data_IF_057454835667
#
_entry.id   IF_057454835667
#
_cell.length_a   1.000
_cell.length_b   1.000
_cell.length_c   1.000
_cell.angle_alpha   90.00
_cell.angle_beta   90.00
_cell.angle_gamma   90.00
#
_symmetry.space_group_name_H-M   'P 1'
#
loop_
_entity.id
_entity.type
_entity.pdbx_description
1 polymer ?
#
# COMPACT_ATOMS: atom_id res chain seq x y z
N UNK A 1 -9.89 -17.11 -27.09
CA UNK A 1 -8.54 -16.51 -26.61
C UNK A 1 -8.97 -14.77 -26.52
N UNK A 2 -8.79 -14.61 -24.94
CA UNK A 2 -9.12 -13.51 -24.68
C UNK A 2 -8.17 -12.58 -24.81
N UNK A 3 -8.43 -11.34 -25.73
CA UNK A 3 -7.65 -10.46 -25.86
C UNK A 3 -6.60 -9.79 -24.18
N UNK A 4 -5.54 -9.47 -23.89
CA UNK A 4 -5.60 -8.80 -22.62
C UNK A 4 -6.03 -7.58 -23.06
N UNK A 5 -6.63 -6.92 -21.91
CA UNK A 5 -7.10 -5.41 -21.88
C UNK A 5 -5.47 -4.95 -21.41
N UNK A 6 -5.31 -3.73 -21.96
CA UNK A 6 -4.51 -2.81 -21.82
C UNK A 6 -4.85 -2.50 -20.14
N UNK A 7 -3.55 -2.73 -19.29
CA UNK A 7 -3.61 -2.15 -17.51
C UNK A 7 -3.88 -0.98 -17.49
N UNK A 8 -4.86 -0.31 -17.89
CA UNK A 8 -5.04 1.70 -17.76
C UNK A 8 -4.65 1.44 -16.19
N UNK A 9 -3.80 3.04 -16.37
CA UNK A 9 -3.19 3.17 -15.12
C UNK A 9 -4.36 3.30 -13.86
N UNK A 10 -3.83 3.11 -12.72
CA UNK A 10 -4.88 3.33 -11.91
C UNK A 10 -5.38 4.78 -11.24
N UNK A 11 -6.31 5.36 -10.77
CA UNK A 11 -6.21 7.03 -11.03
C UNK A 11 -5.83 7.07 -9.03
N UNK A 12 -6.09 6.10 -8.28
CA UNK A 12 -5.46 6.09 -7.19
C UNK A 12 -5.23 4.91 -6.17
N UNK A 13 -4.03 4.56 -6.10
CA UNK A 13 -3.55 3.48 -5.82
C UNK A 13 -2.77 2.98 -4.45
N UNK A 14 -3.04 2.18 -3.55
CA UNK A 14 -2.33 2.42 -1.81
C UNK A 14 -2.90 1.19 -1.19
N UNK A 15 -1.83 1.00 -0.28
CA UNK A 15 -2.15 -0.31 0.86
C UNK A 15 -4.12 0.15 1.64
N UNK A 16 -4.57 -0.86 2.13
CA UNK A 16 -5.07 -0.84 2.78
C UNK A 16 -5.74 -1.78 3.92
N UNK A 17 -6.35 -2.13 4.53
CA UNK A 17 -6.94 -3.36 5.08
C UNK A 17 -8.22 -3.02 5.64
N UNK A 18 -8.89 -4.44 4.77
CA UNK A 18 -10.43 -4.58 4.88
C UNK A 18 -11.16 -5.40 5.95
N UNK A 19 -12.00 -4.26 6.62
CA UNK A 19 -12.42 -5.23 7.80
C UNK A 19 -13.89 -6.31 7.30
N UNK A 20 -13.56 -7.03 7.99
CA UNK A 20 -14.62 -8.01 7.63
C UNK A 20 -15.12 -8.60 8.64
N UNK A 21 -16.38 -8.19 9.62
CA UNK A 21 -16.80 -8.95 10.77
C UNK A 21 -15.59 -8.70 11.80
N UNK A 22 -15.20 -9.91 11.97
CA UNK A 22 -14.16 -9.78 13.17
C UNK A 22 -12.84 -9.53 13.07
N UNK A 23 -12.55 -10.04 11.54
CA UNK A 23 -11.45 -9.94 10.95
C UNK A 23 -10.57 -8.27 10.35
N UNK A 24 -9.48 -8.62 10.01
CA UNK A 24 -9.20 -7.09 9.58
C UNK A 24 -7.81 -8.10 8.23
N UNK A 25 -7.97 -8.19 6.63
CA UNK A 25 -7.38 -8.33 5.79
C UNK A 25 -6.96 -7.13 5.71
N UNK A 26 -5.33 -7.31 5.22
CA UNK A 26 -4.35 -6.66 4.84
C UNK A 26 -4.57 -6.35 3.15
N UNK A 27 -3.89 -6.04 2.28
CA UNK A 27 -4.07 -5.90 1.00
C UNK A 27 -3.72 -3.97 0.08
N UNK A 28 -3.78 -4.58 -0.82
CA UNK A 28 -3.82 -3.34 -2.03
C UNK A 28 -5.36 -2.54 -2.82
N UNK A 29 -5.56 -1.40 -2.00
CA UNK A 29 -6.84 -0.89 -2.95
C UNK A 29 -6.43 -0.02 -4.13
N UNK A 30 -7.06 -0.43 -5.06
CA UNK A 30 -6.50 0.62 -6.50
C UNK A 30 -7.94 0.99 -6.67
N UNK A 31 -8.93 2.32 -6.99
CA UNK A 31 -9.60 2.98 -7.34
C UNK A 31 -8.96 3.44 -8.94
N UNK A 32 -10.01 2.67 -9.70
CA UNK A 32 -9.49 2.04 -11.13
C UNK A 32 -10.98 2.20 -12.27
N UNK A 33 -10.90 3.28 -12.97
CA UNK A 33 -11.84 4.07 -13.57
C UNK A 33 -13.25 3.97 -13.26
N UNK A 34 -14.01 2.55 -13.11
CA UNK A 34 -15.27 2.30 -12.47
C UNK A 34 -15.50 1.34 -11.31
N UNK A 35 -14.40 1.54 -10.44
CA UNK A 35 -14.46 0.18 -9.33
C UNK A 35 -13.37 0.64 -8.82
N UNK A 36 -13.38 0.18 -7.28
CA UNK A 36 -12.52 -0.14 -6.22
C UNK A 36 -12.17 -1.30 -6.26
N UNK A 37 -10.91 -2.18 -6.47
CA UNK A 37 -10.07 -3.30 -6.50
C UNK A 37 -9.36 -3.46 -5.45
N UNK A 38 -10.28 -4.21 -4.43
CA UNK A 38 -9.03 -4.57 -3.12
C UNK A 38 -8.39 -6.36 -3.20
N UNK A 39 -7.16 -5.93 -3.72
CA UNK A 39 -6.37 -7.37 -3.34
C UNK A 39 -5.45 -7.36 -2.07
N UNK A 40 -6.51 -8.52 -1.54
CA UNK A 40 -5.75 -9.12 -0.09
C UNK A 40 -3.93 -10.02 -0.95
N UNK A 41 -3.72 -9.73 0.38
CA UNK A 41 -2.50 -10.56 0.18
C UNK A 41 -2.50 -11.88 0.23
N UNK A 42 -1.42 -12.66 -0.49
CA UNK A 42 -1.53 -14.09 -0.28
C UNK A 42 -1.23 -14.80 0.97
N UNK A 43 -1.67 -14.25 1.71
CA UNK A 43 -0.88 -15.12 2.93
C UNK A 43 -2.28 -15.38 3.43
N UNK A 44 -3.35 -14.08 3.29
CA UNK A 44 -4.94 -13.98 4.20
C UNK A 44 -5.81 -15.25 3.58
N UNK A 45 -6.46 -15.69 5.38
CA UNK A 45 -7.06 -16.92 4.76
C UNK A 45 -8.26 -16.35 4.43
N UNK A 46 -8.63 -15.24 3.99
CA UNK A 46 -9.10 -15.09 2.99
C UNK A 46 -8.97 -14.02 1.98
N UNK A 47 -8.63 -14.93 0.77
CA UNK A 47 -7.70 -14.50 -0.34
C UNK A 47 -8.42 -13.73 -1.50
N UNK A 48 -9.78 -13.88 -1.31
CA UNK A 48 -10.79 -13.41 -2.84
C UNK A 48 -10.85 -11.93 -2.91
N UNK A 49 -10.25 -11.35 -4.29
CA UNK A 49 -10.47 -10.04 -4.51
C UNK A 49 -11.61 -9.29 -3.98
N UNK A 50 -12.02 -7.95 -3.87
CA UNK A 50 -13.03 -7.82 -4.02
C UNK A 50 -13.25 -6.62 -4.79
N UNK A 51 -13.92 -6.50 -5.95
CA UNK A 51 -13.99 -5.82 -6.86
C UNK A 51 -15.69 -5.14 -6.72
N UNK A 52 -15.58 -3.45 -6.23
CA UNK A 52 -16.79 -2.93 -6.25
C UNK A 52 -16.99 -2.14 -7.08
N UNK A 53 -18.15 -1.91 -8.01
CA UNK A 53 -18.30 -1.05 -8.96
C UNK A 53 -18.72 0.04 -8.08
N UNK A 54 -18.39 0.81 -9.16
CA UNK A 54 -18.82 2.41 -8.55
C UNK A 54 -20.07 2.74 -8.74
N UNK A 55 -20.99 2.30 -9.70
CA UNK A 55 -22.26 2.24 -10.01
C UNK A 55 -23.18 1.51 -8.79
N UNK A 56 -22.52 0.93 -8.10
CA UNK A 56 -23.22 0.59 -6.87
C UNK A 56 -23.18 0.94 -5.99
N UNK A 57 -22.11 1.78 -5.57
CA UNK A 57 -21.52 2.50 -4.77
C UNK A 57 -22.46 4.06 -4.33
N UNK A 58 -23.04 3.92 -3.11
CA UNK A 58 -23.93 5.20 -2.95
C UNK A 58 -23.38 6.32 -2.00
N UNK A 59 -22.10 6.13 -1.05
CA UNK A 59 -21.08 7.26 -1.10
C UNK A 59 -20.40 6.66 0.01
N UNK A 60 -19.05 7.65 0.24
CA UNK A 60 -18.22 7.15 1.24
C UNK A 60 -18.44 8.25 2.46
N UNK A 61 -17.98 7.46 3.65
CA UNK A 61 -17.96 8.42 4.62
C UNK A 61 -16.52 7.69 5.60
N UNK A 62 -16.15 8.62 6.53
CA UNK A 62 -15.26 8.15 7.28
C UNK A 62 -16.00 7.48 8.83
N UNK A 63 -14.81 6.37 9.17
CA UNK A 63 -15.36 5.50 9.84
C UNK A 63 -14.26 5.11 10.95
N UNK A 64 -14.59 4.95 11.96
CA UNK A 64 -13.80 4.09 12.63
C UNK A 64 -12.89 2.46 12.56
N UNK A 65 -11.97 2.72 12.37
CA UNK A 65 -11.28 1.34 12.86
C UNK A 65 -11.92 0.46 14.41
N UNK A 66 -12.49 -0.97 13.90
CA UNK A 66 -12.82 -1.41 15.01
C UNK A 66 -12.31 -2.31 15.42
N UNK A 67 -11.72 -2.86 16.78
CA UNK A 67 -11.32 -3.95 17.37
C UNK A 67 -12.51 -4.86 17.43
N UNK A 68 -12.20 -6.32 17.15
CA UNK A 68 -13.42 -7.21 17.13
C UNK A 68 -14.52 -6.81 16.93
N UNK A 69 -14.87 -5.83 15.66
CA UNK A 69 -15.90 -5.49 14.90
C UNK A 69 -16.82 -4.43 15.45
N UNK A 70 -16.21 -4.21 17.11
CA UNK A 70 -17.13 -3.34 18.07
C UNK A 70 -16.96 -2.11 18.51
N UNK A 71 -14.97 -1.94 18.99
CA UNK A 71 -14.10 -1.03 20.33
C UNK A 71 -13.50 -0.06 19.24
N UNK A 72 -13.90 0.88 19.02
CA UNK A 72 -13.11 2.32 18.11
C UNK A 72 -11.93 2.54 19.07
N UNK A 73 -11.00 2.24 17.60
CA UNK A 73 -9.22 1.98 18.15
C UNK A 73 -8.77 2.92 17.23
N UNK A 74 -9.29 3.51 15.86
CA UNK A 74 -8.57 4.67 15.28
C UNK A 74 -9.45 5.28 14.33
N UNK A 75 -9.50 6.38 13.95
CA UNK A 75 -9.91 6.69 13.11
C UNK A 75 -9.88 7.15 11.49
N UNK A 76 -9.32 6.16 11.29
CA UNK A 76 -8.48 5.96 10.09
C UNK A 76 -9.06 5.06 9.26
N UNK A 77 -10.60 4.78 8.98
CA UNK A 77 -10.97 4.00 8.14
C UNK A 77 -12.15 5.27 7.51
N UNK A 78 -11.88 4.29 6.21
CA UNK A 78 -13.23 4.90 4.73
C UNK A 78 -13.87 3.84 4.84
N UNK A 79 -15.31 4.17 4.93
CA UNK A 79 -16.51 3.33 4.86
C UNK A 79 -16.99 3.46 3.36
N UNK A 80 -17.22 2.59 2.57
CA UNK A 80 -17.97 2.77 1.24
C UNK A 80 -19.47 2.14 1.71
N UNK A 81 -20.09 2.45 1.04
CA UNK A 81 -21.20 1.89 1.00
C UNK A 81 -22.26 1.79 -0.18
N UNK A 82 -22.59 0.56 -0.23
CA UNK A 82 -23.44 0.46 -1.48
C UNK A 82 -25.39 0.67 -1.41
N UNK A 83 -25.20 0.31 -2.34
CA UNK A 83 -27.04 0.28 -3.09
C UNK A 83 -27.78 -0.49 -2.08
N UNK A 84 -27.48 -2.01 -2.26
CA UNK A 84 -27.69 -2.57 -1.31
C UNK A 84 -27.54 -2.64 0.34
N UNK A 85 -27.13 -1.47 1.22
CA UNK A 85 -26.83 -1.66 2.29
C UNK A 85 -25.62 -2.26 3.07
N UNK A 86 -24.82 -2.97 1.71
CA UNK A 86 -23.34 -3.46 2.23
C UNK A 86 -22.68 -2.77 2.42
N UNK A 87 -21.61 -2.47 3.76
CA UNK A 87 -20.60 -1.52 4.01
C UNK A 87 -19.38 -2.48 3.93
N UNK A 88 -18.41 -1.87 2.97
CA UNK A 88 -16.53 -2.02 3.30
C UNK A 88 -16.11 -1.22 3.90
N UNK A 89 -15.71 -1.52 5.06
CA UNK A 89 -14.77 -0.20 6.10
C UNK A 89 -13.36 -0.57 5.91
N UNK A 90 -12.54 0.71 5.05
CA UNK A 90 -10.83 -0.17 4.72
C UNK A 90 -9.97 1.05 5.36
N UNK A 91 -9.25 0.37 6.13
CA UNK A 91 -8.07 0.91 6.85
C UNK A 91 -7.46 1.29 5.86
N UNK A 92 -6.99 2.97 6.23
CA UNK A 92 -6.09 3.46 5.42
C UNK A 92 -5.58 4.62 5.43
N UNK A 93 -4.18 4.94 4.90
CA UNK A 93 -3.65 6.57 5.03
C UNK A 93 -4.31 7.18 4.24
N UNK A 94 -4.46 8.36 4.85
CA UNK A 94 -5.03 10.10 3.51
C UNK A 94 -6.07 9.64 3.20
N UNK A 95 -6.96 9.45 4.47
CA UNK A 95 -8.53 8.45 4.28
C UNK A 95 -9.29 9.80 3.68
N UNK A 96 -9.17 10.84 3.54
CA UNK A 96 -9.62 12.25 2.99
C UNK A 96 -9.34 12.42 1.31
N UNK A 97 -8.36 12.19 1.15
CA UNK A 97 -7.67 11.81 -0.29
C UNK A 97 -8.41 10.99 -1.03
N UNK A 98 -8.12 9.45 -0.06
CA UNK A 98 -9.40 8.75 -1.37
C UNK A 98 -10.69 8.63 -1.05
N UNK A 99 -11.01 9.47 -0.03
CA UNK A 99 -12.34 9.69 0.07
C UNK A 99 -13.08 10.90 -0.95
N UNK A 100 -12.51 11.86 -1.69
CA UNK A 100 -12.32 12.81 -2.51
C UNK A 100 -12.41 12.06 -3.62
N UNK A 101 -10.96 11.61 -3.99
CA UNK A 101 -10.86 11.28 -5.31
C UNK A 101 -12.95 9.78 -5.61
N UNK A 102 -12.76 9.26 -4.65
CA UNK A 102 -13.84 8.60 -4.84
C UNK A 102 -15.54 9.12 -5.38
N UNK A 103 -15.23 10.32 -4.40
CA UNK A 103 -16.65 11.25 -4.46
C UNK A 103 -16.67 11.87 -6.13
N UNK A 104 -15.36 12.51 -6.24
CA UNK A 104 -15.10 12.78 -7.72
C UNK A 104 -15.29 11.81 -9.04
N UNK A 105 -15.07 10.37 -9.14
CA UNK A 105 -14.87 9.78 -9.64
C UNK A 105 -16.62 9.25 -9.95
N UNK A 106 -17.27 8.97 -8.56
CA UNK A 106 -18.88 9.29 -8.94
C UNK A 106 -19.38 9.84 -9.10
N UNK A 107 -19.15 11.24 -8.92
CA UNK A 107 -19.77 12.49 -9.40
C UNK A 107 -19.45 12.22 -11.16
N UNK A 108 -18.30 12.05 -11.64
CA UNK A 108 -18.08 12.04 -13.32
C UNK A 108 -18.64 10.97 -13.73
N UNK A 109 -18.96 9.61 -13.00
CA UNK A 109 -19.84 8.38 -13.77
C UNK A 109 -21.34 8.70 -13.79
N UNK A 110 -22.07 9.64 -12.79
CA UNK A 110 -23.13 9.86 -13.00
C UNK A 110 -23.29 11.44 -13.69
N UNK A 111 -22.25 11.84 -14.12
CA UNK A 111 -22.41 12.95 -15.05
C UNK A 111 -22.48 12.40 -16.82
N UNK A 112 -21.45 11.66 -17.10
CA UNK A 112 -21.82 10.48 -17.99
C UNK A 112 -22.93 9.39 -18.40
N UNK A 113 -23.75 9.23 -17.20
CA UNK A 113 -25.21 8.45 -17.20
C UNK A 113 -26.64 9.56 -16.99
N UNK A 114 -25.76 10.59 -17.27
CA UNK A 114 -27.43 11.35 -17.48
C UNK A 114 -27.51 11.85 -18.96
N UNK A 115 -28.96 11.01 -19.40
CA UNK A 115 -29.51 11.04 -20.33
C UNK A 115 -29.51 12.81 -20.99
N UNK A 116 -29.76 13.46 -20.20
CA UNK A 116 -30.16 14.67 -20.76
C UNK A 116 -28.56 15.42 -20.77
N UNK A 117 -27.51 14.88 -21.21
CA UNK A 117 -26.25 15.36 -21.13
C UNK A 117 -26.44 16.27 -22.69
N UNK A 118 -25.86 17.29 -23.08
CA UNK A 118 -25.65 17.36 -24.84
C UNK A 118 -24.93 16.83 -25.51
N UNK A 119 -25.03 16.16 -26.49
CA UNK A 119 -24.53 15.33 -27.08
C UNK A 119 -23.34 16.07 -27.36
N UNK A 120 -22.01 16.11 -27.29
CA UNK A 120 -21.00 17.17 -28.00
C UNK A 120 -20.94 16.13 -29.52
N UNK A 121 -21.77 17.13 -30.26
CA UNK A 121 -21.64 17.01 -31.84
C UNK A 121 -20.08 16.20 -32.26
N UNK A 122 -19.90 15.48 -33.30
CA UNK A 122 -19.21 14.61 -33.84
C UNK A 122 -18.30 15.98 -35.02
N UNK A 123 -16.96 16.70 -34.26
CA UNK A 123 -16.09 17.17 -34.90
C UNK A 123 -14.67 17.00 -34.30
N UNK A 124 -13.54 16.67 -35.12
CA UNK A 124 -13.11 16.48 -36.88
C UNK A 124 -11.82 15.83 -36.43
N UNK A 125 -11.91 14.76 -37.69
CA UNK A 125 -10.74 14.28 -37.97
C UNK A 125 -10.33 15.53 -38.94
N UNK A 126 -8.89 15.49 -38.54
CA UNK A 126 -7.93 16.25 -39.70
C UNK A 126 -6.97 17.15 -39.13
N UNK A 127 -5.84 16.81 -38.61
CA UNK A 127 -4.81 17.79 -38.38
C UNK A 127 -3.62 16.69 -38.98
N UNK A 128 -3.04 16.33 -39.71
CA UNK A 128 -1.81 15.82 -40.12
C UNK A 128 -0.71 16.55 -39.65
N UNK A 129 0.50 15.33 -39.18
CA UNK A 129 2.12 14.71 -39.80
C UNK A 129 2.85 16.02 -39.64
N UNK A 130 3.56 16.47 -39.06
CA UNK A 130 5.02 16.73 -39.51
C UNK A 130 6.07 15.75 -38.73
N UNK A 131 7.23 15.71 -39.58
CA UNK A 131 8.17 14.16 -39.60
C UNK A 131 9.54 14.99 -38.41
N UNK A 132 10.06 13.70 -37.67
CA UNK A 132 10.82 13.11 -37.95
C UNK A 132 12.79 13.98 -37.76
N UNK A 133 13.60 13.93 -37.26
CA UNK A 133 14.58 12.43 -37.01
C UNK A 133 15.80 13.04 -36.41
N UNK A 134 17.03 12.32 -36.38
CA UNK A 134 17.03 11.10 -35.56
C UNK A 134 18.28 11.08 -34.44
N UNK A 135 18.80 10.18 -33.68
CA UNK A 135 19.36 9.41 -33.38
C UNK A 135 20.36 9.67 -32.43
N UNK A 136 20.65 8.90 -31.20
CA UNK A 136 21.74 8.97 -30.42
C UNK A 136 22.05 7.89 -29.28
N UNK A 137 22.92 6.58 -29.15
CA UNK A 137 23.27 5.91 -28.37
C UNK A 137 22.82 5.33 -27.28
N UNK A 138 22.52 3.96 -27.83
CA UNK A 138 22.34 2.80 -26.46
C UNK A 138 23.58 2.88 -26.08
N UNK A 139 23.28 3.15 -24.42
CA UNK A 139 24.54 2.74 -23.49
C UNK A 139 24.19 1.52 -22.76
N UNK A 140 23.81 0.24 -22.81
CA UNK A 140 24.19 -0.60 -21.77
C UNK A 140 24.77 0.01 -20.27
N UNK A 141 24.01 0.34 -19.47
CA UNK A 141 24.89 0.50 -17.85
C UNK A 141 24.23 -0.16 -17.36
N UNK A 142 25.32 -1.10 -16.76
CA UNK A 142 25.13 -2.57 -16.05
C UNK A 142 24.51 -1.96 -14.99
N UNK A 143 23.06 -2.26 -14.98
CA UNK A 143 22.05 -2.30 -13.56
C UNK A 143 22.35 -3.67 -12.69
N UNK A 144 23.46 -3.60 -11.79
CA UNK A 144 24.10 -4.64 -10.83
C UNK A 144 23.14 -3.92 -9.64
N UNK A 145 22.64 -5.04 -8.82
CA UNK A 145 20.91 -5.15 -8.41
C UNK A 145 20.97 -3.89 -7.82
N UNK A 146 19.52 -2.98 -8.31
CA UNK A 146 18.71 -2.89 -6.89
C UNK A 146 18.62 -3.40 -5.99
N UNK A 147 18.42 -3.40 -4.75
CA UNK A 147 17.61 -3.53 -3.65
C UNK A 147 16.42 -4.20 -3.99
N UNK A 148 16.27 -5.58 -3.63
CA UNK A 148 15.41 -6.64 -3.55
C UNK A 148 14.56 -6.26 -2.32
N UNK A 149 13.45 -6.48 -2.99
CA UNK A 149 12.10 -6.24 -2.07
C UNK A 149 12.12 -7.64 -1.44
N UNK A 150 12.11 -7.21 0.32
CA UNK A 150 11.80 -8.66 1.20
C UNK A 150 10.46 -9.27 0.67
N UNK A 151 10.78 -10.63 0.47
CA UNK A 151 9.82 -11.95 0.62
C UNK A 151 9.68 -12.57 1.71
N UNK A 152 8.41 -12.50 2.29
CA UNK A 152 8.05 -13.41 3.61
C UNK A 152 8.58 -14.98 3.77
N UNK A 153 9.56 -15.11 4.42
CA UNK A 153 10.02 -16.17 4.89
C UNK A 153 9.01 -17.11 5.96
N UNK A 154 8.07 -17.50 5.54
CA UNK A 154 7.37 -18.90 6.34
C UNK A 154 8.18 -19.56 7.20
N UNK A 155 9.21 -20.02 7.02
CA UNK A 155 9.69 -20.94 7.58
C UNK A 155 10.58 -20.54 8.27
N UNK A 156 11.51 -19.40 8.35
CA UNK A 156 11.83 -18.87 9.64
C UNK A 156 10.30 -18.28 10.50
N UNK A 157 9.41 -17.65 10.33
CA UNK A 157 8.39 -17.10 10.72
C UNK A 157 7.39 -18.51 11.71
N UNK A 158 7.68 -19.26 11.25
CA UNK A 158 6.69 -20.35 11.91
C UNK A 158 7.16 -21.79 12.48
N UNK A 159 8.50 -22.15 10.90
CA UNK A 159 8.95 -23.23 11.51
C UNK A 159 9.78 -23.05 12.98
N UNK A 160 10.37 -22.04 13.09
CA UNK A 160 11.27 -21.97 14.46
C UNK A 160 9.79 -21.91 15.84
N UNK A 161 10.03 -22.32 17.28
CA UNK A 161 8.97 -22.48 17.85
C UNK A 161 9.35 -20.28 18.44
N UNK A 162 7.97 -19.52 18.65
CA UNK A 162 7.31 -20.43 19.12
C UNK A 162 6.05 -20.18 18.25
N UNK A 163 6.19 -20.41 16.88
CA UNK A 163 5.33 -20.85 15.86
C UNK A 163 4.46 -19.68 15.68
N UNK A 164 3.04 -19.67 14.95
CA UNK A 164 2.24 -19.21 14.62
C UNK A 164 0.97 -19.01 15.78
N UNK A 165 1.88 -17.84 16.85
CA UNK A 165 0.85 -18.07 18.04
C UNK A 165 0.87 -16.59 18.44
N UNK A 166 1.29 -15.46 17.77
CA UNK A 166 0.83 -14.12 17.51
C UNK A 166 2.01 -13.32 18.54
N UNK A 167 2.99 -14.09 18.95
CA UNK A 167 4.01 -13.34 19.32
C UNK A 167 5.14 -12.66 18.18
N UNK A 168 5.68 -12.11 18.83
CA UNK A 168 6.15 -11.06 18.19
C UNK A 168 7.86 -11.10 17.15
N UNK A 169 8.27 -10.69 15.63
CA UNK A 169 8.62 -11.09 14.89
C UNK A 169 9.55 -9.56 14.34
N UNK A 170 10.75 -9.58 14.49
CA UNK A 170 11.32 -8.35 13.96
C UNK A 170 12.18 -8.84 12.78
N UNK A 171 11.93 -7.70 11.77
CA UNK A 171 12.76 -7.86 10.98
C UNK A 171 13.86 -6.52 11.07
N UNK A 172 15.28 -7.00 11.20
CA UNK A 172 16.29 -5.79 10.91
C UNK A 172 16.49 -5.63 9.17
N UNK A 173 16.35 -3.87 8.82
CA UNK A 173 16.81 -3.72 7.82
C UNK A 173 17.93 -3.06 7.69
N UNK A 174 18.85 -3.38 6.91
CA UNK A 174 20.12 -2.40 7.29
C UNK A 174 19.94 -1.57 5.91
N UNK A 175 20.35 -0.42 6.53
CA UNK A 175 20.51 1.16 5.06
C UNK A 175 21.69 1.32 5.22
N UNK A 176 22.35 1.36 3.70
CA UNK A 176 23.66 1.63 3.51
C UNK A 176 24.17 2.53 2.10
N UNK A 177 24.97 3.68 1.85
CA UNK A 177 24.59 4.17 1.27
C UNK A 177 25.12 5.60 1.72
N UNK A 178 25.48 6.71 0.73
CA UNK A 178 25.45 8.23 0.68
C UNK A 178 23.89 8.55 1.37
N UNK A 179 24.37 8.89 2.95
CA UNK A 179 22.87 9.82 2.95
C UNK A 179 21.77 8.82 4.25
N UNK A 180 22.08 7.13 4.00
CA UNK A 180 21.23 6.47 4.65
C UNK A 180 20.28 6.67 5.95
N UNK A 181 21.69 7.38 7.06
CA UNK A 181 20.93 7.77 8.11
C UNK A 181 20.35 8.93 7.90
N UNK A 182 19.86 9.84 6.84
CA UNK A 182 19.53 10.78 7.25
C UNK A 182 17.54 10.72 6.50
N UNK A 183 18.02 9.61 5.30
CA UNK A 183 16.98 8.80 4.57
C UNK A 183 16.34 8.02 5.66
N UNK A 184 16.58 7.13 6.27
CA UNK A 184 16.18 6.32 7.45
C UNK A 184 15.39 7.31 8.41
N UNK A 185 16.09 8.26 8.94
CA UNK A 185 15.32 9.15 9.81
C UNK A 185 14.06 9.85 9.14
N UNK A 186 14.35 10.40 7.86
CA UNK A 186 13.15 10.86 7.40
C UNK A 186 11.61 10.26 6.99
N UNK A 187 12.17 8.64 6.64
CA UNK A 187 10.88 7.41 6.08
C UNK A 187 10.28 7.86 7.59
N UNK A 188 10.97 7.04 8.76
CA UNK A 188 10.34 6.83 10.09
C UNK A 188 10.01 7.82 10.67
N UNK A 189 10.02 9.22 10.29
CA UNK A 189 9.43 10.43 10.89
C UNK A 189 7.99 10.56 10.26
N UNK A 190 8.18 9.76 8.57
CA UNK A 190 6.71 9.73 8.21
C UNK A 190 5.49 8.92 8.45
N UNK A 191 6.12 7.78 9.30
CA UNK A 191 5.24 7.14 10.12
C UNK A 191 4.15 7.65 10.99
N UNK A 192 3.18 6.85 11.04
CA UNK A 192 2.03 7.34 11.96
C UNK A 192 2.56 7.38 13.62
N UNK A 193 2.15 8.12 14.47
CA UNK A 193 2.96 7.93 15.67
C UNK A 193 1.71 8.10 16.75
N UNK A 194 1.93 6.72 17.73
CA UNK A 194 1.11 6.59 19.06
C UNK A 194 1.37 7.85 19.87
N UNK A 195 0.49 7.41 21.52
CA UNK A 195 0.80 8.30 22.37
C UNK A 195 2.08 8.76 23.07
N UNK A 196 2.97 7.46 23.13
CA UNK A 196 3.53 7.31 23.51
C UNK A 196 5.29 7.26 22.57
N UNK A 197 4.63 8.04 21.57
CA UNK A 197 5.81 8.68 20.16
C UNK A 197 6.51 7.26 19.24
N UNK A 198 5.63 6.29 19.52
CA UNK A 198 6.20 4.91 18.72
C UNK A 198 5.67 4.86 17.51
N UNK A 199 6.60 4.43 16.06
CA UNK A 199 5.93 5.08 15.23
C UNK A 199 5.78 3.54 14.41
N UNK A 200 5.10 3.56 13.25
CA UNK A 200 4.39 2.45 12.71
C UNK A 200 2.93 2.75 12.15
N UNK A 201 2.36 1.71 11.17
CA UNK A 201 1.31 1.43 10.86
C UNK A 201 0.84 0.26 10.90
N UNK A 202 -0.71 -0.01 10.69
CA UNK A 202 -1.40 -0.78 10.62
C UNK A 202 -1.06 -2.67 11.57
N UNK A 203 -0.45 -2.30 12.69
CA UNK A 203 0.03 -3.51 13.77
C UNK A 203 1.72 -3.46 13.49
N UNK A 204 2.44 -3.12 13.13
CA UNK A 204 3.81 -2.95 12.84
C UNK A 204 4.10 -1.79 13.56
N UNK A 205 5.81 -1.67 13.70
CA UNK A 205 6.40 -0.59 14.37
C UNK A 205 7.77 -0.49 13.61
N UNK A 206 8.32 0.52 13.46
CA UNK A 206 10.03 1.06 13.24
C UNK A 206 10.57 1.29 14.04
N UNK A 207 11.31 0.69 15.10
CA UNK A 207 12.23 1.38 16.31
C UNK A 207 14.01 1.66 15.28
N UNK A 208 14.62 2.46 15.53
CA UNK A 208 16.46 2.69 15.33
C UNK A 208 16.90 1.49 15.19
N UNK A 209 17.58 1.09 15.22
CA UNK A 209 18.67 -0.29 15.76
C UNK A 209 19.98 0.61 15.94
N UNK A 210 20.32 -0.03 16.88
CA UNK A 210 21.61 0.67 17.28
C UNK A 210 23.01 0.31 16.38
N UNK A 211 23.91 1.46 16.00
CA UNK A 211 24.84 1.21 15.25
C UNK A 211 25.84 2.49 15.58
N UNK A 212 27.15 2.04 15.17
CA UNK A 212 28.37 3.01 15.34
C UNK A 212 28.29 3.74 14.17
N UNK A 213 27.93 5.01 14.69
CA UNK A 213 27.91 6.38 13.89
C UNK A 213 28.93 6.60 12.38
N UNK A 214 27.88 6.96 11.46
CA UNK A 214 28.44 7.52 10.29
C UNK A 214 26.78 7.84 9.82
N UNK A 215 27.10 9.21 8.87
CA UNK A 215 25.75 9.09 8.07
C UNK A 215 25.39 8.32 6.85
N UNK A 216 26.26 7.47 6.62
CA UNK A 216 26.08 6.52 4.89
C UNK A 216 25.58 5.21 5.77
N UNK A 217 25.24 5.02 6.78
CA UNK A 217 24.80 3.80 7.28
C UNK A 217 23.77 3.78 8.63
N UNK A 218 22.51 3.08 8.55
CA UNK A 218 21.21 2.86 9.56
C UNK A 218 20.96 1.42 9.34
N UNK A 219 19.84 1.43 10.53
CA UNK A 219 19.68 0.03 11.12
C UNK A 219 18.22 0.56 11.35
N UNK A 220 17.12 -0.05 11.12
CA UNK A 220 16.09 -0.27 11.55
C UNK A 220 15.26 -1.70 11.58
N UNK A 221 14.43 -1.45 12.77
CA UNK A 221 13.49 -2.52 13.35
C UNK A 221 12.59 -2.53 12.92
N UNK A 222 11.50 -3.55 12.10
CA UNK A 222 10.66 -3.49 11.76
C UNK A 222 9.91 -4.47 13.09
N UNK A 223 8.93 -4.62 13.45
CA UNK A 223 8.51 -5.48 14.45
C UNK A 223 6.91 -5.69 14.31
N UNK A 224 6.75 -6.99 13.92
CA UNK A 224 5.23 -7.19 14.22
C UNK A 224 4.30 -7.90 15.28
N UNK A 225 3.36 -8.24 15.68
CA UNK A 225 2.93 -8.88 16.79
C UNK A 225 1.45 -9.32 16.41
N UNK A 226 0.75 -10.33 17.45
CA UNK A 226 -0.76 -10.49 17.19
C UNK A 226 -0.84 -11.35 15.85
N UNK A 227 -2.00 -11.08 16.04
CA UNK A 227 -2.90 -11.97 14.57
C UNK A 227 -2.12 -12.51 13.39
N UNK A 228 -2.05 -10.96 12.90
CA UNK A 228 -1.16 -10.56 11.65
C UNK A 228 0.10 -10.21 11.62
N UNK A 229 1.21 -11.10 11.96
CA UNK A 229 2.61 -10.75 11.95
C UNK A 229 2.87 -10.92 10.41
N UNK A 230 2.62 -11.84 9.82
CA UNK A 230 3.04 -11.80 8.56
C UNK A 230 3.28 -10.86 7.64
N UNK A 231 1.15 -10.27 7.68
CA UNK A 231 1.30 -9.19 6.84
C UNK A 231 1.75 -8.06 7.80
N UNK A 232 1.77 -7.80 8.91
CA UNK A 232 2.25 -6.76 9.14
C UNK A 232 3.84 -6.53 8.94
N UNK A 233 4.55 -7.67 8.73
CA UNK A 233 6.24 -7.33 8.47
C UNK A 233 6.29 -7.41 6.89
N UNK A 234 5.74 -8.52 6.29
CA UNK A 234 5.47 -7.47 4.68
C UNK A 234 4.78 -6.40 4.58
N UNK A 235 4.56 -5.62 5.45
CA UNK A 235 3.83 -4.44 5.29
C UNK A 235 4.72 -3.51 5.81
N UNK A 236 5.32 -3.60 6.51
CA UNK A 236 6.36 -2.80 7.48
C UNK A 236 7.37 -2.82 5.71
N UNK A 237 7.99 -3.98 5.75
CA UNK A 237 9.14 -4.19 4.47
C UNK A 237 8.57 -3.54 3.12
N UNK A 238 7.54 -3.76 2.74
CA UNK A 238 7.36 -2.76 1.51
C UNK A 238 7.41 -1.47 1.45
N UNK A 239 6.40 -0.72 2.72
CA UNK A 239 6.45 0.53 3.20
C UNK A 239 8.00 1.02 2.90
N UNK A 240 8.77 0.60 3.58
CA UNK A 240 10.49 0.79 3.81
C UNK A 240 11.05 0.98 2.46
N UNK A 241 10.64 -0.28 1.66
CA UNK A 241 11.60 -0.65 0.61
C UNK A 241 11.24 0.24 -0.17
N UNK A 242 9.80 0.59 -0.73
CA UNK A 242 8.95 1.68 -1.48
C UNK A 242 10.12 3.35 -1.27
N UNK A 243 9.84 3.82 -0.24
CA UNK A 243 10.92 4.82 0.33
C UNK A 243 12.35 4.87 0.21
N UNK A 244 12.58 3.87 0.63
CA UNK A 244 13.95 3.88 0.88
C UNK A 244 15.20 3.77 -1.05
N UNK A 245 14.27 2.69 -1.58
CA UNK A 245 14.81 2.30 -2.91
C UNK A 245 14.55 3.33 -3.93
N UNK A 246 13.73 4.18 -3.47
CA UNK A 246 13.74 5.74 -4.66
C UNK A 246 14.58 6.61 -3.95
N UNK A 247 15.53 6.35 -2.92
CA UNK A 247 16.98 7.49 -3.05
C UNK A 247 18.03 6.64 -3.70
N UNK A 248 18.61 7.72 -4.68
CA UNK A 248 19.84 7.16 -5.29
C UNK A 248 20.92 6.46 -4.88
N UNK A 249 21.07 5.83 -4.43
CA UNK A 249 22.65 5.07 -4.31
C UNK A 249 22.81 4.25 -2.67
N UNK A 250 21.28 4.35 -1.86
CA UNK A 250 21.23 3.36 -1.20
C UNK A 250 20.86 1.49 -1.45
N UNK A 251 21.41 0.83 -0.25
CA UNK A 251 20.85 -0.50 -0.72
C UNK A 251 20.42 -0.76 0.58
N UNK A 252 19.43 -2.09 0.49
CA UNK A 252 18.93 -2.20 1.31
C UNK A 252 19.31 -4.01 1.69
N UNK A 253 19.77 -4.07 2.96
CA UNK A 253 19.83 -5.53 3.57
C UNK A 253 18.74 -6.17 4.41
N UNK A 254 18.13 -7.14 4.50
CA UNK A 254 17.02 -7.58 5.53
C UNK A 254 17.81 -8.96 5.84
N UNK A 255 17.34 -9.21 7.19
CA UNK A 255 17.60 -9.64 8.30
C UNK A 255 16.98 -10.10 9.16
N UNK A 256 16.52 -11.32 9.02
CA UNK A 256 15.41 -11.96 10.01
C UNK A 256 15.89 -11.53 11.27
N UNK A 257 15.40 -11.70 12.56
CA UNK A 257 15.55 -11.59 13.94
C UNK A 257 15.12 -13.10 14.42
N UNK A 258 15.77 -13.69 15.23
CA UNK A 258 15.90 -14.75 16.28
C UNK A 258 14.43 -14.61 16.43
N UNK A 259 13.33 -15.74 16.57
CA UNK A 259 12.32 -15.61 17.32
C UNK A 259 12.67 -16.20 18.80
N UNK A 260 11.48 -15.01 19.76
CA UNK A 260 11.93 -15.35 21.19
C UNK A 260 10.57 -16.17 21.54
#
# INVERSE_FOLDING_TARGET
>A
MTTPHPQQPDIMSGRANLQRGLETVGGHLSLVNDRLVFTPHKLNVQSDPVEIPLAQVRGTRPAWTKFLGVLPLAPNSLAVELEDGTVHAFVLSERQEWKAAIDDALAAQRWHADPRRPRLSEETDMARNSQARPGASLADDQRSPSAERWEVDLDWLWGTPPGNDGSAATLRLDVTGPGAAHAAVRWMDSLSADEDGVRGEGGWRADPGNVGGGEDHAVILLTSAGEDVADGLEDAADTAYEALSAVPGLQLHWAPQPRR
#
